data_IF_258485780955
#
_entry.id   IF_258485780955
#
_cell.length_a   1.000
_cell.length_b   1.000
_cell.length_c   1.000
_cell.angle_alpha   90.00
_cell.angle_beta   90.00
_cell.angle_gamma   90.00
#
_symmetry.space_group_name_H-M   'P 1'
#
loop_
_entity.id
_entity.type
_entity.pdbx_description
1 polymer ?
#
# COMPACT_ATOMS: atom_id res chain seq x y z
N UNK A 1 -24.21 -13.01 2.19
CA UNK A 1 -23.04 -13.06 3.48
C UNK A 1 -22.87 -11.64 3.26
N UNK A 2 -22.26 -11.11 4.50
CA UNK A 2 -22.02 -9.84 4.77
C UNK A 2 -20.55 -9.90 4.37
N UNK A 3 -20.12 -9.26 3.61
CA UNK A 3 -18.53 -9.51 3.17
C UNK A 3 -17.26 -8.72 4.12
N UNK A 4 -16.67 -9.49 4.80
CA UNK A 4 -16.22 -9.49 5.62
C UNK A 4 -14.99 -7.97 5.52
N UNK A 5 -15.92 -6.82 6.04
CA UNK A 5 -14.66 -5.49 6.09
C UNK A 5 -13.21 -5.68 6.43
N UNK A 6 -12.50 -5.83 5.66
CA UNK A 6 -11.00 -5.71 6.24
C UNK A 6 -10.67 -4.30 6.44
N UNK A 7 -9.59 -4.43 7.03
CA UNK A 7 -8.68 -2.16 7.02
C UNK A 7 -8.87 -2.82 5.91
N UNK A 8 -7.83 -1.61 5.12
CA UNK A 8 -7.63 -1.33 4.20
C UNK A 8 -6.64 -0.35 4.21
N UNK A 9 -5.31 -0.44 2.99
CA UNK A 9 -4.38 1.15 2.87
C UNK A 9 -5.06 1.38 1.17
N UNK A 10 -3.89 2.19 0.81
CA UNK A 10 -3.59 2.85 -0.35
C UNK A 10 -2.25 2.80 -0.76
N UNK A 11 -2.17 1.74 -1.80
CA UNK A 11 -0.80 1.47 -2.41
C UNK A 11 -1.05 2.03 -4.21
N UNK A 12 0.23 2.16 -4.64
CA UNK A 12 0.46 2.86 -5.96
C UNK A 12 1.88 2.36 -6.57
N UNK A 13 2.31 2.50 -7.37
CA UNK A 13 3.56 2.56 -8.28
C UNK A 13 4.01 3.98 -7.62
N UNK A 14 5.25 4.04 -7.81
CA UNK A 14 6.36 5.19 -7.92
C UNK A 14 6.27 5.70 -9.16
N UNK A 15 6.02 6.86 -10.02
CA UNK A 15 6.14 7.58 -11.74
C UNK A 15 7.61 7.27 -11.44
N UNK A 16 8.41 7.48 -11.02
CA UNK A 16 9.56 7.61 -11.41
C UNK A 16 10.72 6.13 -11.39
N UNK A 17 10.56 5.45 -10.02
CA UNK A 17 11.22 4.83 -9.72
C UNK A 17 10.36 3.11 -10.09
N UNK A 18 9.07 2.89 -10.06
CA UNK A 18 8.26 2.02 -10.57
C UNK A 18 8.20 0.98 -9.76
N UNK A 19 8.51 1.63 -7.79
CA UNK A 19 8.73 0.72 -6.72
C UNK A 19 7.37 0.61 -6.61
N UNK A 20 6.63 -0.60 -5.92
CA UNK A 20 5.73 -0.44 -5.29
C UNK A 20 5.66 0.57 -3.70
N UNK A 21 4.60 1.71 -3.56
CA UNK A 21 4.79 2.50 -2.26
C UNK A 21 3.28 2.58 -1.69
N UNK A 22 2.93 2.82 -0.67
CA UNK A 22 2.06 2.99 0.41
C UNK A 22 2.17 4.51 0.86
N UNK A 23 0.65 4.56 1.41
CA UNK A 23 0.06 6.29 1.50
C UNK A 23 0.32 5.88 3.15
N UNK A 24 1.19 7.28 3.70
CA UNK A 24 1.11 6.93 4.95
C UNK A 24 0.65 7.71 5.66
N UNK A 25 0.20 8.30 6.70
CA UNK A 25 -0.70 8.87 7.92
C UNK A 25 -0.25 10.31 7.30
N UNK A 26 0.68 10.94 7.26
CA UNK A 26 1.21 12.05 6.85
C UNK A 26 0.77 12.24 5.52
N UNK A 27 -0.07 11.89 4.50
CA UNK A 27 -0.41 11.93 2.76
C UNK A 27 1.09 12.03 2.48
N UNK A 28 2.22 11.47 2.53
CA UNK A 28 3.78 11.08 1.99
C UNK A 28 3.46 9.37 1.76
N UNK A 29 4.68 9.25 0.90
CA UNK A 29 4.91 7.57 0.08
C UNK A 29 5.88 7.07 1.44
N UNK A 30 5.78 5.54 1.76
CA UNK A 30 6.88 5.03 2.07
C UNK A 30 6.52 3.50 1.16
N UNK A 31 8.16 2.97 1.09
CA UNK A 31 8.17 1.72 0.53
C UNK A 31 8.41 0.76 1.67
N UNK A 32 7.65 1.01 2.70
CA UNK A 32 7.51 0.30 3.68
C UNK A 32 5.90 0.10 3.92
N UNK A 33 5.42 -1.21 3.59
CA UNK A 33 4.13 -1.81 3.75
C UNK A 33 3.89 -1.02 5.36
N UNK A 34 4.38 -1.99 5.83
CA UNK A 34 3.99 -1.39 7.88
C UNK A 34 3.79 -0.03 7.86
N UNK A 35 4.35 0.78 6.99
CA UNK A 35 3.89 2.37 7.28
C UNK A 35 3.11 2.65 7.08
N UNK A 36 2.16 2.05 6.13
CA UNK A 36 0.98 2.69 5.45
C UNK A 36 -0.19 2.65 6.38
N UNK A 37 -0.95 4.24 6.25
CA UNK A 37 -2.25 4.52 6.78
C UNK A 37 -3.27 3.32 6.86
N UNK A 38 -3.83 2.97 7.61
CA UNK A 38 -5.15 2.26 7.66
C UNK A 38 -6.31 2.90 7.59
N UNK A 39 -7.30 2.12 6.79
CA UNK A 39 -8.23 2.70 6.85
C UNK A 39 -9.22 1.86 6.99
N UNK A 40 -9.84 2.28 8.25
CA UNK A 40 -10.70 1.24 9.18
C UNK A 40 -12.41 1.66 8.79
N UNK A 41 -12.36 1.99 8.19
CA UNK A 41 -14.07 2.20 7.06
C UNK A 41 -14.11 2.76 5.98
N UNK A 42 -15.48 2.60 5.18
CA UNK A 42 -14.65 2.77 3.73
C UNK A 42 -14.89 4.77 3.77
N UNK A 43 -15.80 5.59 5.07
CA UNK A 43 -15.19 6.52 4.15
C UNK A 43 -13.69 6.70 4.98
N UNK A 44 -12.97 6.33 5.37
CA UNK A 44 -11.84 6.35 5.22
C UNK A 44 -10.87 6.01 4.45
N UNK A 45 -11.05 5.05 3.94
CA UNK A 45 -10.89 4.39 2.68
C UNK A 45 -10.82 5.27 1.61
N UNK A 46 -11.93 5.43 0.91
CA UNK A 46 -12.35 6.73 0.16
C UNK A 46 -11.39 8.30 0.18
N UNK A 47 -11.11 8.60 1.65
CA UNK A 47 -10.41 9.60 2.41
C UNK A 47 -8.96 9.90 1.72
N UNK A 48 -8.25 8.17 1.84
CA UNK A 48 -6.85 8.25 1.80
C UNK A 48 -6.78 8.16 0.16
N UNK A 49 -7.82 7.38 -0.54
CA UNK A 49 -7.60 7.22 -2.18
C UNK A 49 -7.81 8.73 -2.49
N UNK A 50 -8.53 9.45 -2.25
CA UNK A 50 -8.84 10.95 -2.58
C UNK A 50 -7.07 12.15 -2.61
N UNK A 51 -6.62 11.19 -1.48
CA UNK A 51 -5.66 12.02 -0.82
C UNK A 51 -4.11 11.55 -2.40
N UNK A 52 -4.48 10.33 -2.57
CA UNK A 52 -3.18 9.57 -3.23
C UNK A 52 -3.62 9.87 -5.00
N UNK A 53 -4.98 9.99 -5.31
CA UNK A 53 -5.05 10.45 -6.60
C UNK A 53 -5.24 12.28 -7.01
N UNK A 54 -4.55 12.72 -5.61
CA UNK A 54 -4.51 14.11 -6.24
C UNK A 54 -3.46 14.41 -6.39
N UNK A 55 -2.10 12.87 -6.23
CA UNK A 55 -0.55 13.39 -6.43
C UNK A 55 -0.36 12.71 -7.72
N UNK A 56 -1.15 13.11 -8.91
CA UNK A 56 -0.74 12.45 -10.25
C UNK A 56 0.74 12.14 -11.05
N UNK A 57 1.48 13.60 -10.41
CA UNK A 57 2.84 13.84 -10.43
C UNK A 57 3.85 13.01 -9.90
N UNK A 58 3.62 11.80 -9.33
CA UNK A 58 4.36 11.71 -7.93
C UNK A 58 3.96 9.38 -8.53
N UNK A 59 2.49 9.20 -8.82
CA UNK A 59 2.41 8.22 -8.53
C UNK A 59 1.39 7.41 -10.00
N UNK A 60 1.49 6.52 -10.51
CA UNK A 60 0.78 5.67 -10.98
C UNK A 60 -0.26 4.81 -10.22
N UNK A 61 -1.35 4.77 -10.25
CA UNK A 61 -2.38 3.68 -10.79
C UNK A 61 -2.68 3.09 -8.78
N UNK A 62 -3.11 4.29 -7.81
CA UNK A 62 -3.41 4.16 -6.52
C UNK A 62 -4.68 3.39 -6.58
N UNK A 63 -4.92 2.13 -5.44
CA UNK A 63 -5.98 1.11 -5.29
C UNK A 63 -5.78 1.00 -3.76
N UNK A 64 -7.24 0.68 -3.12
CA UNK A 64 -7.35 0.35 -2.04
C UNK A 64 -7.05 -1.27 -1.89
N UNK A 65 -6.35 -1.69 -1.23
CA UNK A 65 -5.62 -3.09 -0.83
C UNK A 65 -6.05 -3.55 0.26
N UNK A 66 -6.51 -4.87 0.84
CA UNK A 66 -7.34 -5.12 1.91
C UNK A 66 -5.56 -5.58 2.68
N UNK A 67 -5.97 -5.38 4.08
CA UNK A 67 -5.24 -6.08 4.95
C UNK A 67 -5.27 -6.19 6.22
N UNK A 68 -4.55 -7.41 7.08
CA UNK A 68 -4.77 -7.76 8.64
C UNK A 68 -3.58 -6.84 9.42
N UNK A 69 -4.22 -6.49 10.76
CA UNK A 69 -3.37 -5.90 11.31
C UNK A 69 -2.46 -6.97 12.02
N UNK A 70 -1.19 -6.99 11.89
CA UNK A 70 -0.23 -7.99 12.56
C UNK A 70 -0.52 -7.11 14.04
N UNK A 71 0.83 -8.85 14.86
CA UNK A 71 0.72 -8.32 16.69
C UNK A 71 1.39 -7.10 17.26
N UNK A 72 2.21 -6.54 16.30
CA UNK A 72 3.09 -5.43 16.35
C UNK A 72 2.07 -3.87 15.87
N UNK A 73 0.96 -3.97 15.33
CA UNK A 73 -0.18 -3.39 14.97
C UNK A 73 0.10 -2.76 13.42
N UNK A 74 0.98 -3.39 13.05
CA UNK A 74 1.26 -2.79 12.23
C UNK A 74 0.56 -3.72 10.44
N UNK A 75 0.07 -2.71 9.54
CA UNK A 75 -0.62 -3.93 8.64
C UNK A 75 -0.02 -4.57 7.58
N UNK A 76 -0.63 -6.17 7.32
CA UNK A 76 0.15 -6.94 6.92
C UNK A 76 -0.91 -7.31 5.43
N UNK A 77 0.11 -7.62 4.22
CA UNK A 77 -1.04 -7.97 3.48
C UNK A 77 -1.85 -9.23 3.30
N UNK A 78 -3.11 -9.27 2.90
CA UNK A 78 -3.97 -10.43 3.09
C UNK A 78 -4.12 -11.34 2.02
N UNK A 79 -3.99 -10.85 0.75
CA UNK A 79 -3.67 -11.12 -0.62
C UNK A 79 -2.75 -11.58 -1.05
N UNK A 80 -2.06 -12.74 -1.38
CA UNK A 80 -0.60 -13.21 -1.99
C UNK A 80 -0.08 -11.97 -3.18
N UNK A 81 -0.88 -11.69 -4.32
CA UNK A 81 -0.36 -10.66 -4.97
C UNK A 81 0.16 -9.44 -4.45
N UNK A 82 -0.08 -8.82 -3.04
CA UNK A 82 0.06 -7.69 -2.60
C UNK A 82 1.44 -8.23 -1.67
N UNK A 83 1.13 -9.62 -1.06
CA UNK A 83 2.31 -10.29 -0.19
C UNK A 83 3.52 -10.21 -1.42
N UNK A 84 3.85 -10.59 -2.99
CA UNK A 84 4.88 -10.35 -3.72
C UNK A 84 4.99 -8.47 -3.98
N UNK A 85 4.49 -7.96 -3.89
CA UNK A 85 4.32 -6.30 -4.54
C UNK A 85 5.05 -5.51 -2.91
N UNK A 86 5.13 -6.61 -2.30
CA UNK A 86 5.74 -5.99 -0.90
C UNK A 86 7.39 -5.86 -1.06
N UNK A 87 8.19 -6.75 -1.89
CA UNK A 87 8.72 -7.46 -2.08
C UNK A 87 9.44 -7.29 -3.54
N UNK A 88 8.87 -6.27 -4.50
CA UNK A 88 9.27 -5.55 -5.36
C UNK A 88 8.94 -6.56 -6.70
N UNK A 89 10.37 -6.16 -7.55
CA UNK A 89 10.20 -6.81 -8.89
C UNK A 89 11.02 -8.42 -8.70
N UNK A 90 9.97 -9.46 -9.06
CA UNK A 90 10.38 -10.89 -9.14
C UNK A 90 11.28 -11.56 -9.94
N UNK A 91 11.80 -11.23 -11.28
CA UNK A 91 12.66 -11.49 -11.96
C UNK A 91 14.12 -11.59 -11.85
N UNK A 92 14.43 -10.54 -11.43
CA UNK A 92 16.36 -10.30 -10.69
C UNK A 92 15.84 -9.69 -9.68
N UNK A 93 17.11 -10.16 -8.85
CA UNK A 93 17.37 -9.38 -7.56
C UNK A 93 17.46 -7.71 -8.18
N UNK A 94 16.68 -6.79 -7.69
CA UNK A 94 16.49 -5.92 -8.12
C UNK A 94 15.90 -4.61 -7.14
N UNK A 95 15.74 -3.46 -6.53
CA UNK A 95 15.03 -3.10 -6.19
C UNK A 95 14.99 -3.45 -4.46
N UNK A 96 13.51 -3.22 -3.84
CA UNK A 96 13.57 -3.75 -2.33
C UNK A 96 14.20 -5.32 -2.12
N UNK A 97 14.71 -5.46 -3.28
CA UNK A 97 14.39 -7.38 -3.11
C UNK A 97 16.07 -7.02 -2.21
N UNK A 98 17.37 -5.97 -3.18
CA UNK A 98 18.74 -6.08 -3.06
C UNK A 98 19.29 -5.03 -1.89
N UNK A 99 18.11 -4.28 -0.95
CA UNK A 99 18.57 -3.72 0.15
C UNK A 99 18.30 -4.23 1.32
N UNK A 100 17.65 -5.33 1.09
CA UNK A 100 17.04 -6.42 2.89
C UNK A 100 18.23 -7.07 3.16
#
# INVERSE_FOLDING_TARGET
MARQTHPQIVTANDLFEGDVIYLTASGDWSRDHGDAAVAHDGEEAERLLGIANAQPGRIVGAYLADVTIGPDGRPQPVHFREAFRTRGPSNYFHGKQAEA
#
